data_IF_681371273924
#
_entry.id   IF_681371273924
#
_cell.length_a   1.000
_cell.length_b   1.000
_cell.length_c   1.000
_cell.angle_alpha   90.00
_cell.angle_beta   90.00
_cell.angle_gamma   90.00
#
_symmetry.space_group_name_H-M   'P 1'
#
loop_
_entity.id
_entity.type
_entity.pdbx_description
1 polymer ?
#
# COMPACT_ATOMS: atom_id res chain seq x y z
N UNK A 1 27.72 -12.10 10.26
CA UNK A 1 26.61 -11.58 11.73
C UNK A 1 26.36 -11.00 10.65
N UNK A 2 25.40 -11.18 10.47
CA UNK A 2 23.41 -10.28 9.77
C UNK A 2 23.04 -8.87 10.62
N UNK A 3 23.32 -7.76 9.85
CA UNK A 3 23.52 -6.24 10.44
C UNK A 3 22.51 -5.90 10.55
N UNK A 4 21.21 -6.78 9.75
CA UNK A 4 19.66 -6.09 9.76
C UNK A 4 18.60 -6.62 11.13
N UNK A 5 19.24 -7.80 11.93
CA UNK A 5 18.61 -7.27 13.46
C UNK A 5 19.62 -6.18 14.20
N UNK A 6 20.61 -5.59 14.14
CA UNK A 6 21.44 -4.66 14.86
C UNK A 6 20.34 -3.20 14.66
N UNK A 7 20.32 -2.91 13.24
CA UNK A 7 19.73 -1.49 12.88
C UNK A 7 17.95 -1.90 13.19
N UNK A 8 17.24 -2.58 12.83
CA UNK A 8 15.72 -2.92 13.33
C UNK A 8 15.65 -2.79 15.64
N UNK A 9 16.80 -3.63 16.11
CA UNK A 9 17.04 -3.57 17.47
C UNK A 9 16.56 -1.83 18.41
N UNK A 10 17.34 -0.82 17.43
CA UNK A 10 17.26 0.52 18.71
C UNK A 10 15.35 0.87 18.34
N UNK A 11 14.59 0.60 17.00
CA UNK A 11 13.23 0.71 16.97
C UNK A 11 12.32 0.02 17.92
N UNK A 12 12.89 -1.52 18.11
CA UNK A 12 12.18 -2.02 18.65
C UNK A 12 12.13 -1.89 20.07
N UNK A 13 13.42 -1.67 20.91
CA UNK A 13 13.68 -1.04 22.19
C UNK A 13 12.94 0.45 22.68
N UNK A 14 12.57 1.01 21.39
CA UNK A 14 12.02 2.11 21.28
C UNK A 14 10.73 1.68 21.65
N UNK A 15 9.94 1.45 20.84
CA UNK A 15 8.51 0.73 20.70
C UNK A 15 8.19 -0.09 22.42
N UNK A 16 9.67 -0.79 22.56
CA UNK A 16 9.90 -1.17 24.13
C UNK A 16 9.57 -0.93 25.37
N UNK A 17 10.58 0.20 25.26
CA UNK A 17 10.44 1.08 26.43
C UNK A 17 9.45 2.40 26.08
N UNK A 18 8.77 2.43 25.23
CA UNK A 18 7.63 3.28 25.32
C UNK A 18 6.68 2.13 25.57
N UNK A 19 6.06 0.87 25.64
CA UNK A 19 5.51 0.40 26.39
C UNK A 19 5.75 -0.27 27.55
N UNK A 20 7.10 -0.04 28.08
CA UNK A 20 7.45 -0.57 29.36
C UNK A 20 7.41 0.89 30.17
N UNK A 21 7.80 2.37 29.35
CA UNK A 21 7.50 3.36 30.31
C UNK A 21 6.33 3.75 30.64
N UNK A 22 5.71 3.27 31.17
CA UNK A 22 4.55 4.05 31.91
C UNK A 22 3.98 3.41 33.57
N UNK A 23 3.79 4.11 34.28
CA UNK A 23 3.12 4.94 34.46
C UNK A 23 3.72 5.88 35.93
N UNK A 24 5.18 5.27 36.00
CA UNK A 24 5.68 6.13 37.87
C UNK A 24 6.25 7.60 38.05
N UNK A 25 5.92 8.03 36.95
CA UNK A 25 6.38 9.60 37.33
C UNK A 25 5.73 10.80 36.99
N UNK A 26 4.36 10.69 36.86
CA UNK A 26 3.30 11.80 36.36
C UNK A 26 1.99 11.40 35.77
N UNK A 27 1.27 11.22 37.54
CA UNK A 27 -0.30 10.83 37.80
C UNK A 27 -0.90 11.95 37.28
N UNK A 28 -0.71 12.87 36.80
CA UNK A 28 -1.51 14.08 36.92
C UNK A 28 -1.51 14.75 35.34
N UNK A 29 -0.68 14.26 34.23
CA UNK A 29 -0.09 14.43 33.10
C UNK A 29 -1.06 13.11 32.56
N UNK A 30 -1.13 12.29 32.78
CA UNK A 30 -1.41 10.66 32.47
C UNK A 30 -3.22 10.58 31.29
N UNK A 31 -3.94 11.46 32.60
CA UNK A 31 -5.47 10.78 31.86
C UNK A 31 -5.52 11.85 30.55
N UNK A 32 -4.52 13.14 30.13
CA UNK A 32 -4.84 13.44 28.63
C UNK A 32 -4.23 12.87 27.29
N UNK A 33 -2.97 11.91 27.67
CA UNK A 33 -2.23 10.83 27.33
C UNK A 33 -3.38 9.96 26.93
N UNK A 34 -3.58 9.14 27.59
CA UNK A 34 -4.72 8.02 27.48
C UNK A 34 -6.25 8.35 26.62
N UNK A 35 -6.52 9.56 26.86
CA UNK A 35 -7.70 10.38 26.39
C UNK A 35 -7.31 10.76 24.72
N UNK A 36 -6.29 11.05 24.89
CA UNK A 36 -5.66 11.46 23.09
C UNK A 36 -5.46 10.10 22.53
N UNK A 37 -4.80 8.96 23.27
CA UNK A 37 -4.55 7.62 22.27
C UNK A 37 -5.47 6.78 22.51
N UNK A 38 -6.74 6.59 23.19
CA UNK A 38 -8.02 6.04 22.98
C UNK A 38 -8.77 6.72 21.74
N UNK A 39 -9.15 8.20 21.71
CA UNK A 39 -9.38 9.08 20.50
C UNK A 39 -8.67 8.59 19.58
N UNK A 40 -7.24 8.60 19.27
CA UNK A 40 -6.82 8.15 18.18
C UNK A 40 -6.80 6.82 17.63
N UNK A 41 -7.20 5.84 18.83
CA UNK A 41 -7.52 4.64 18.23
C UNK A 41 -9.13 4.16 17.83
N UNK A 42 -9.92 5.15 18.37
CA UNK A 42 -11.75 5.17 17.91
C UNK A 42 -11.71 5.78 16.69
N UNK A 43 -10.82 6.52 16.32
CA UNK A 43 -10.87 7.40 14.90
C UNK A 43 -10.59 6.54 13.75
N UNK A 44 -9.11 6.02 14.11
CA UNK A 44 -8.54 4.78 13.23
C UNK A 44 -9.67 3.32 13.01
N UNK A 45 -10.19 3.20 14.27
CA UNK A 45 -11.12 2.19 14.11
C UNK A 45 -12.26 2.63 12.90
N UNK A 46 -12.94 4.27 13.31
CA UNK A 46 -13.91 4.77 12.77
C UNK A 46 -13.59 4.54 11.11
N UNK A 47 -12.60 5.04 11.07
CA UNK A 47 -12.23 5.13 9.62
C UNK A 47 -11.77 3.66 8.63
N UNK A 48 -11.59 3.09 9.50
CA UNK A 48 -11.61 1.52 9.03
C UNK A 48 -12.68 0.99 8.68
N UNK A 49 -13.58 0.59 9.59
CA UNK A 49 -15.05 0.54 9.45
C UNK A 49 -15.70 1.56 8.58
N UNK A 50 -15.43 2.82 8.48
CA UNK A 50 -16.04 3.59 7.53
C UNK A 50 -15.49 3.04 5.70
N UNK A 51 -14.31 2.54 5.57
CA UNK A 51 -13.68 1.75 4.51
C UNK A 51 -14.58 0.67 4.30
N UNK A 52 -14.82 -0.30 5.45
CA UNK A 52 -15.58 -1.43 5.15
C UNK A 52 -16.51 -1.53 4.68
N UNK A 53 -17.66 -0.61 5.26
CA UNK A 53 -18.97 -0.35 5.01
C UNK A 53 -19.11 0.48 3.51
N UNK A 54 -18.37 1.31 3.17
CA UNK A 54 -18.17 1.55 1.88
C UNK A 54 -17.63 0.93 0.61
N UNK A 55 -16.88 0.06 0.89
CA UNK A 55 -16.80 -1.47 0.00
C UNK A 55 -17.50 -2.44 -0.14
N UNK A 56 -18.37 -2.50 0.62
CA UNK A 56 -19.69 -3.37 1.45
C UNK A 56 -20.76 -2.86 0.10
N UNK A 57 -21.25 -1.53 0.45
CA UNK A 57 -22.05 -0.86 -0.52
C UNK A 57 -21.28 -0.70 -1.97
N UNK A 58 -20.30 -0.27 -2.32
CA UNK A 58 -19.92 -0.17 -3.95
C UNK A 58 -20.28 -1.91 -4.31
N UNK A 59 -19.73 -2.94 -3.14
CA UNK A 59 -19.65 -4.48 -3.96
C UNK A 59 -21.39 -4.43 -4.40
N UNK A 60 -22.26 -4.23 -3.35
CA UNK A 60 -24.09 -4.55 -3.56
C UNK A 60 -24.19 -3.46 -4.58
N UNK A 61 -24.03 -2.13 -5.00
CA UNK A 61 -25.09 -1.24 -6.06
C UNK A 61 -23.89 -1.89 -6.96
N UNK A 62 -22.63 -2.30 -6.96
CA UNK A 62 -22.07 -3.07 -8.36
C UNK A 62 -23.13 -4.16 -8.74
N UNK A 63 -23.40 -5.55 -7.89
CA UNK A 63 -23.97 -6.47 -8.41
C UNK A 63 -25.42 -6.22 -8.80
N UNK A 64 -26.06 -4.78 -7.79
CA UNK A 64 -27.58 -4.46 -7.98
C UNK A 64 -27.47 -4.29 -9.71
N UNK A 65 -26.37 -3.32 -10.20
CA UNK A 65 -27.13 -2.62 -11.51
C UNK A 65 -26.36 -3.80 -12.66
N UNK A 66 -26.17 -4.91 -12.22
CA UNK A 66 -25.58 -5.39 -13.52
C UNK A 66 -26.13 -6.54 -13.11
N UNK A 67 -27.69 -7.35 -13.04
CA UNK A 67 -28.26 -8.00 -13.31
C UNK A 67 -27.77 -9.29 -14.36
N UNK A 68 -27.43 -9.18 -15.01
CA UNK A 68 -27.83 -10.12 -16.52
C UNK A 68 -25.63 -10.23 -16.76
N UNK A 69 -24.76 -10.03 -16.22
CA UNK A 69 -23.39 -10.31 -16.05
C UNK A 69 -22.60 -10.73 -15.15
N UNK A 70 -22.16 -11.94 -14.56
CA UNK A 70 -21.11 -12.45 -13.76
C UNK A 70 -19.98 -11.63 -13.92
N UNK A 71 -19.38 -10.68 -12.99
CA UNK A 71 -18.59 -9.75 -12.86
C UNK A 71 -17.31 -11.12 -11.96
N UNK A 72 -16.39 -11.58 -12.48
CA UNK A 72 -15.36 -12.23 -11.74
C UNK A 72 -14.66 -11.55 -10.49
N UNK A 73 -14.81 -11.98 -9.20
CA UNK A 73 -14.17 -11.12 -8.07
C UNK A 73 -12.55 -10.71 -8.52
N UNK A 74 -11.91 -11.54 -9.49
CA UNK A 74 -10.56 -10.96 -9.72
C UNK A 74 -10.70 -9.21 -10.21
N UNK A 75 -11.49 -9.04 -11.10
CA UNK A 75 -12.06 -7.59 -11.74
C UNK A 75 -11.83 -6.67 -10.45
N UNK A 76 -12.38 -6.26 -9.82
CA UNK A 76 -12.15 -4.79 -8.79
C UNK A 76 -11.44 -5.27 -7.81
N UNK A 77 -10.86 -6.54 -7.61
CA UNK A 77 -9.81 -7.18 -6.73
C UNK A 77 -8.24 -6.41 -7.45
N UNK A 78 -8.61 -6.62 -8.72
CA UNK A 78 -7.11 -6.40 -9.48
C UNK A 78 -7.30 -4.97 -9.87
N UNK A 79 -8.06 -3.99 -9.33
CA UNK A 79 -7.90 -2.84 -9.85
C UNK A 79 -7.94 -2.04 -8.39
N UNK A 80 -8.14 -2.49 -7.51
CA UNK A 80 -8.01 -2.21 -5.58
C UNK A 80 -6.40 -2.75 -5.84
N UNK A 81 -5.93 -3.34 -6.13
CA UNK A 81 -4.41 -4.02 -6.23
C UNK A 81 -3.14 -3.33 -7.10
N UNK A 82 -3.96 -2.43 -7.92
CA UNK A 82 -3.41 -1.79 -9.08
C UNK A 82 -3.51 -0.07 -8.58
N UNK A 83 -4.12 0.09 -7.70
CA UNK A 83 -4.00 1.21 -7.37
C UNK A 83 -3.44 1.34 -5.98
N UNK A 84 -3.38 0.39 -5.28
CA UNK A 84 -2.30 -0.01 -4.25
C UNK A 84 -1.12 0.13 -5.06
N UNK A 85 -0.86 -0.75 -5.80
CA UNK A 85 0.55 -0.59 -6.68
C UNK A 85 1.36 1.12 -6.89
N UNK A 86 0.15 1.77 -7.50
CA UNK A 86 0.50 2.84 -7.70
C UNK A 86 0.97 4.20 -6.91
N UNK A 87 -0.08 3.81 -5.85
CA UNK A 87 0.53 4.84 -4.46
C UNK A 87 1.58 4.13 -3.89
N UNK A 88 1.79 2.38 -3.93
CA UNK A 88 3.02 2.39 -2.92
C UNK A 88 4.53 2.82 -4.07
N UNK A 89 4.16 2.35 -5.35
CA UNK A 89 5.17 2.94 -6.07
C UNK A 89 5.60 4.46 -5.56
N UNK A 90 4.94 5.47 -5.59
CA UNK A 90 5.18 6.74 -5.94
C UNK A 90 5.81 6.97 -4.39
N UNK A 91 5.03 6.10 -3.11
CA UNK A 91 5.57 6.03 -1.71
C UNK A 91 6.93 6.43 -1.19
N UNK A 92 7.09 4.41 -1.58
CA UNK A 92 8.31 4.19 -1.85
C UNK A 92 9.86 5.02 -2.74
N UNK A 93 8.94 5.57 -4.05
CA UNK A 93 10.18 6.59 -4.71
C UNK A 93 10.63 7.27 -3.63
N UNK A 94 9.11 8.42 -3.39
CA UNK A 94 9.69 9.68 -2.75
C UNK A 94 10.72 9.26 -1.28
N UNK A 95 9.69 8.16 -0.61
CA UNK A 95 11.06 7.52 0.43
C UNK A 95 12.53 6.97 0.51
N UNK A 96 12.40 6.86 -1.01
CA UNK A 96 14.12 6.73 -1.72
C UNK A 96 14.42 7.93 -1.45
N UNK A 97 14.13 8.60 -2.09
CA UNK A 97 15.34 9.71 -2.43
C UNK A 97 14.70 10.39 -1.32
N UNK A 98 14.56 10.15 -0.68
CA UNK A 98 14.73 11.55 0.86
C UNK A 98 15.45 10.69 1.93
N UNK A 99 15.42 9.15 1.73
CA UNK A 99 16.68 8.50 2.27
C UNK A 99 18.36 7.76 1.95
N UNK A 100 18.27 7.91 0.72
CA UNK A 100 19.47 8.05 -0.22
C UNK A 100 20.32 9.32 -0.60
N UNK A 101 19.23 9.92 -0.58
CA UNK A 101 19.70 11.29 -1.34
C UNK A 101 19.57 12.60 -0.38
N UNK A 102 19.21 12.47 0.77
CA UNK A 102 18.48 13.57 1.83
C UNK A 102 19.32 13.69 3.07
N UNK A 103 19.46 11.90 3.51
CA UNK A 103 19.76 11.96 4.81
C UNK A 103 21.36 12.14 4.62
N UNK A 104 22.15 12.74 5.74
CA UNK A 104 23.43 12.93 5.84
C UNK A 104 24.27 11.50 6.23
N UNK A 105 23.20 10.73 6.67
CA UNK A 105 23.55 9.01 6.80
C UNK A 105 24.65 8.33 5.74
N UNK A 106 24.88 8.96 4.55
CA UNK A 106 24.69 8.49 3.31
C UNK A 106 26.60 8.72 3.82
N UNK A 107 27.28 9.63 4.37
CA UNK A 107 28.76 9.47 5.01
C UNK A 107 29.36 8.67 6.07
N UNK A 108 28.52 8.40 6.38
CA UNK A 108 28.44 7.57 7.90
C UNK A 108 28.33 6.16 7.00
N UNK A 109 27.29 5.79 6.35
CA UNK A 109 27.10 4.34 5.71
C UNK A 109 28.57 3.90 4.55
N UNK A 110 28.66 4.82 3.88
CA UNK A 110 30.38 4.64 3.26
C UNK A 110 31.28 4.50 3.85
N UNK A 111 31.39 5.26 4.93
CA UNK A 111 32.52 4.80 6.28
C UNK A 111 32.74 3.60 6.79
N UNK A 112 31.55 2.73 7.20
CA UNK A 112 31.25 1.20 7.36
C UNK A 112 31.81 0.66 6.43
N UNK A 113 32.78 -0.44 6.88
CA UNK A 113 32.95 -1.65 5.95
C UNK A 113 32.03 -2.84 6.16
N UNK A 114 30.73 -2.33 5.36
CA UNK A 114 28.93 -3.27 5.12
C UNK A 114 29.34 -3.73 3.62
N UNK A 115 29.13 -4.75 3.78
CA UNK A 115 28.75 -5.70 2.49
C UNK A 115 27.74 -4.84 1.92
N UNK A 116 27.87 -4.46 0.63
CA UNK A 116 26.80 -4.31 -0.67
C UNK A 116 25.52 -4.88 -0.30
N UNK A 117 25.56 -6.11 0.46
CA UNK A 117 24.10 -6.81 -0.14
C UNK A 117 23.59 -6.60 0.96
N UNK A 118 23.92 -6.66 2.34
CA UNK A 118 23.49 -7.00 3.66
C UNK A 118 22.43 -4.68 3.93
N UNK A 119 23.24 -3.86 2.77
CA UNK A 119 23.12 -3.14 3.55
C UNK A 119 21.84 -2.49 2.20
N UNK A 120 21.65 -2.90 0.86
CA UNK A 120 20.66 -3.18 0.28
C UNK A 120 19.32 -3.92 0.85
N UNK A 121 19.42 -4.99 1.70
CA UNK A 121 18.47 -5.69 2.37
C UNK A 121 17.83 -4.94 3.44
N UNK A 122 18.89 -4.33 4.46
CA UNK A 122 18.26 -3.50 5.19
C UNK A 122 17.46 -2.04 4.66
N UNK A 123 18.28 -2.00 3.45
CA UNK A 123 17.64 -0.42 3.11
C UNK A 123 16.18 -0.93 2.74
N UNK A 124 16.14 -1.75 2.21
CA UNK A 124 14.50 -1.87 1.34
C UNK A 124 13.24 -2.59 2.58
N UNK A 125 13.90 -3.37 3.50
CA UNK A 125 13.50 -3.63 5.15
C UNK A 125 12.53 -2.49 5.34
N UNK A 126 14.02 -1.23 5.34
CA UNK A 126 13.19 0.24 6.11
C UNK A 126 12.19 0.76 5.38
N UNK A 127 12.45 0.98 3.90
CA UNK A 127 11.38 1.60 3.46
C UNK A 127 10.71 0.97 3.11
N UNK A 128 10.47 -0.56 3.10
CA UNK A 128 9.20 -1.45 2.87
C UNK A 128 8.25 -0.98 4.08
N UNK A 129 8.97 -1.30 5.53
CA UNK A 129 8.19 -1.16 6.52
C UNK A 129 7.38 0.26 6.88
N UNK A 130 8.30 1.16 6.96
CA UNK A 130 7.93 2.54 6.88
C UNK A 130 6.96 3.05 6.21
N UNK A 131 6.94 2.76 4.83
CA UNK A 131 6.44 3.18 3.83
C UNK A 131 4.90 1.91 3.63
N UNK A 132 4.82 0.94 3.60
CA UNK A 132 4.23 -0.34 3.59
C UNK A 132 2.99 0.03 5.14
N UNK A 133 3.38 -0.14 6.02
CA UNK A 133 2.49 -0.55 7.24
C UNK A 133 1.03 0.51 7.57
N UNK A 134 0.76 1.50 6.75
CA UNK A 134 -0.05 2.39 6.63
C UNK A 134 -1.25 1.85 5.52
N UNK A 135 -0.23 1.65 4.74
CA UNK A 135 -1.32 0.99 3.31
C UNK A 135 -1.76 -0.67 3.66
N UNK A 136 -1.25 -1.45 4.74
CA UNK A 136 -1.68 -2.62 4.78
C UNK A 136 -3.02 -2.98 5.13
N UNK A 137 -2.57 -1.71 6.92
CA UNK A 137 -3.57 -1.11 7.84
C UNK A 137 -4.97 -1.02 7.12
N UNK A 138 -4.81 -0.28 5.94
CA UNK A 138 -6.01 0.24 4.74
C UNK A 138 -6.40 -0.97 4.09
N UNK A 139 -5.88 -1.92 3.31
CA UNK A 139 -5.79 -2.79 3.10
C UNK A 139 -6.70 -3.96 3.60
N UNK A 140 -6.41 -3.75 5.03
CA UNK A 140 -7.53 -4.82 5.88
C UNK A 140 -8.88 -5.24 5.63
N UNK A 141 -9.41 -4.02 5.74
CA UNK A 141 -10.77 -3.35 5.83
C UNK A 141 -11.72 -3.68 4.86
N UNK A 142 -10.54 -3.74 3.55
CA UNK A 142 -11.26 -3.91 2.38
C UNK A 142 -11.35 -5.14 1.72
N UNK A 143 -9.98 -6.13 1.85
CA UNK A 143 -10.16 -7.46 1.79
C UNK A 143 -11.15 -8.22 2.92
N UNK A 144 -11.43 -7.74 4.30
CA UNK A 144 -12.58 -8.10 4.76
C UNK A 144 -13.68 -7.98 4.20
N UNK A 145 -14.63 -7.03 3.59
CA UNK A 145 -15.21 -6.91 3.07
C UNK A 145 -15.44 -7.61 1.75
N UNK A 146 -14.68 -7.88 1.21
CA UNK A 146 -14.33 -9.10 0.01
C UNK A 146 -14.93 -9.87 0.43
N UNK A 147 -13.90 -11.11 1.46
CA UNK A 147 -14.25 -12.38 2.06
C UNK A 147 -15.85 -12.41 2.33
N UNK A 148 -16.61 -11.18 3.09
CA UNK A 148 -17.52 -11.48 3.64
C UNK A 148 -18.58 -11.60 2.43
N UNK A 149 -18.52 -10.81 1.37
CA UNK A 149 -19.59 -10.53 0.36
C UNK A 149 -19.48 -11.57 -0.40
N UNK A 150 -18.32 -12.52 -0.67
CA UNK A 150 -18.26 -13.32 -1.51
C UNK A 150 -18.65 -14.85 -0.42
N UNK A 151 -18.57 -14.61 0.68
CA UNK A 151 -18.71 -15.38 1.33
C UNK A 151 -17.55 -16.65 1.29
N UNK A 152 -16.79 -16.47 1.54
CA UNK A 152 -15.26 -16.81 1.71
C UNK A 152 -14.83 -18.10 2.93
N UNK A 153 -14.18 -18.91 2.88
CA UNK A 153 -13.69 -19.87 3.41
C UNK A 153 -12.42 -19.44 4.79
N UNK A 154 -12.73 -19.79 5.52
CA UNK A 154 -11.61 -18.85 6.66
C UNK A 154 -10.19 -19.33 6.20
N UNK A 155 -9.73 -20.05 5.27
CA UNK A 155 -8.55 -19.77 4.69
C UNK A 155 -8.27 -18.70 4.13
N UNK A 156 -9.22 -18.19 3.48
CA UNK A 156 -8.99 -17.07 2.66
C UNK A 156 -8.71 -15.85 3.63
N UNK A 157 -9.09 -15.74 4.91
CA UNK A 157 -8.41 -14.64 5.33
C UNK A 157 -7.23 -14.92 6.18
N UNK A 158 -6.57 -15.87 6.63
CA UNK A 158 -5.43 -16.53 6.64
C UNK A 158 -4.17 -16.01 5.53
N UNK A 159 -4.60 -16.52 4.38
CA UNK A 159 -4.23 -16.46 2.96
C UNK A 159 -4.06 -15.18 2.73
N UNK A 160 -5.10 -13.97 2.74
CA UNK A 160 -5.14 -12.67 2.11
C UNK A 160 -3.51 -11.70 2.33
N UNK A 161 -3.29 -11.82 3.90
CA UNK A 161 -2.14 -11.19 4.59
C UNK A 161 -1.07 -11.28 3.86
N UNK A 162 -0.86 -13.03 3.57
CA UNK A 162 0.23 -13.67 3.06
C UNK A 162 0.60 -13.07 1.59
N UNK A 163 -0.60 -13.21 1.00
CA UNK A 163 -0.26 -12.27 -0.55
C UNK A 163 -0.05 -11.11 -0.80
N UNK A 164 -0.26 -10.20 0.66
CA UNK A 164 -0.61 -9.13 0.33
C UNK A 164 1.55 -8.87 0.96
N UNK A 165 1.54 -9.59 1.83
CA UNK A 165 3.29 -9.16 1.81
C UNK A 165 4.33 -8.89 1.14
N UNK A 166 4.39 -10.23 -0.06
CA UNK A 166 4.92 -10.20 -1.11
C UNK A 166 4.88 -8.71 -2.22
N UNK A 167 3.13 -8.52 -2.20
CA UNK A 167 3.17 -7.79 -3.20
C UNK A 167 3.32 -6.08 -2.61
N UNK A 168 3.84 -5.85 -1.19
CA UNK A 168 4.51 -4.30 -0.98
C UNK A 168 5.47 -4.75 -1.20
N UNK A 169 6.43 -5.60 -0.43
CA UNK A 169 7.85 -5.83 -1.03
C UNK A 169 8.26 -5.61 -2.36
N UNK A 170 7.70 -5.58 -3.46
CA UNK A 170 8.10 -5.81 -5.20
C UNK A 170 8.01 -4.25 -5.34
N UNK A 171 6.93 -3.06 -5.14
CA UNK A 171 7.18 -1.85 -5.21
C UNK A 171 8.43 -0.88 -4.68
N UNK A 172 8.42 -1.67 -3.48
CA UNK A 172 9.51 -1.20 -2.23
C UNK A 172 11.01 -1.72 -3.26
N UNK A 173 11.09 -2.66 -3.49
CA UNK A 173 12.20 -2.83 -4.27
C UNK A 173 12.73 -2.67 -5.76
N UNK A 174 11.62 -2.37 -6.21
CA UNK A 174 11.45 -1.42 -7.73
C UNK A 174 11.69 -0.36 -7.74
N UNK A 175 11.64 0.41 -6.54
CA UNK A 175 11.70 2.13 -6.10
C UNK A 175 13.10 2.27 -6.05
N UNK A 176 13.82 1.19 -5.03
CA UNK A 176 15.17 0.81 -4.38
C UNK A 176 16.21 1.01 -5.82
N UNK A 177 15.59 0.01 -7.00
CA UNK A 177 16.50 -0.01 -8.05
C UNK A 177 16.10 1.29 -8.74
N UNK A 178 15.39 1.09 -9.43
CA UNK A 178 14.76 2.52 -10.28
C UNK A 178 15.46 4.01 -10.03
N UNK A 179 15.76 4.07 -8.82
CA UNK A 179 15.38 5.27 -8.01
C UNK A 179 17.24 6.24 -8.57
N UNK A 180 18.23 5.03 -7.68
CA UNK A 180 19.79 5.39 -8.07
C UNK A 180 20.24 5.31 -9.94
N UNK A 181 19.37 4.47 -10.50
CA UNK A 181 19.68 4.58 -11.82
C UNK A 181 19.10 5.87 -12.71
N UNK A 182 18.26 6.16 -12.07
CA UNK A 182 17.24 7.34 -12.46
C UNK A 182 18.15 8.74 -12.03
N UNK A 183 18.97 8.56 -11.12
CA UNK A 183 19.82 9.68 -10.06
C UNK A 183 20.86 10.12 -11.16
N UNK A 184 21.41 8.38 -11.38
CA UNK A 184 22.60 8.52 -12.31
C UNK A 184 22.41 9.32 -13.85
N UNK A 185 20.88 9.63 -14.55
CA UNK A 185 20.85 9.42 -15.74
C UNK A 185 20.71 11.25 -15.42
N UNK A 186 20.20 11.64 -14.18
CA UNK A 186 19.97 12.91 -14.36
C UNK A 186 20.74 13.83 -12.92
N UNK A 187 22.43 14.10 -13.56
CA UNK A 187 23.41 14.50 -12.09
C UNK A 187 22.99 15.83 -11.70
N UNK A 188 22.89 15.02 -10.56
CA UNK A 188 23.80 15.37 -9.72
C UNK A 188 23.90 17.10 -8.74
N UNK A 189 22.73 18.02 -9.10
CA UNK A 189 22.74 19.48 -8.13
C UNK A 189 21.02 19.66 -8.04
N UNK A 190 19.87 18.85 -7.99
CA UNK A 190 18.36 18.72 -8.36
C UNK A 190 17.80 17.77 -7.96
N UNK A 191 17.83 17.07 -6.48
CA UNK A 191 17.00 16.68 -5.96
C UNK A 191 16.04 17.04 -5.98
N UNK A 192 15.95 18.42 -5.82
CA UNK A 192 14.47 18.87 -6.28
C UNK A 192 13.49 18.75 -7.69
N UNK A 193 14.33 18.14 -8.55
CA UNK A 193 13.69 18.06 -10.48
C UNK A 193 13.34 16.75 -10.09
N UNK A 194 14.09 15.92 -9.35
CA UNK A 194 13.96 14.58 -9.28
C UNK A 194 12.07 14.58 -8.67
N UNK A 195 12.05 15.28 -7.20
CA UNK A 195 10.97 15.10 -6.79
C UNK A 195 9.89 15.50 -7.47
N UNK A 196 10.15 16.87 -8.17
CA UNK A 196 9.02 17.10 -9.20
C UNK A 196 8.49 16.30 -10.08
N UNK A 197 9.43 15.73 -10.69
CA UNK A 197 9.22 14.74 -11.55
C UNK A 197 8.48 13.14 -11.66
N UNK A 198 8.85 12.82 -9.85
CA UNK A 198 7.95 11.77 -9.51
C UNK A 198 6.71 12.11 -8.87
N UNK A 199 6.71 13.69 -8.79
CA UNK A 199 5.21 14.31 -7.77
C UNK A 199 4.40 14.08 -9.30
N UNK A 200 4.94 15.08 -10.46
CA UNK A 200 4.05 15.35 -11.79
C UNK A 200 3.87 13.61 -12.59
N UNK A 201 4.64 12.64 -12.68
CA UNK A 201 4.59 11.70 -12.80
C UNK A 201 3.10 10.84 -12.09
N UNK A 202 3.30 10.78 -10.74
CA UNK A 202 1.80 10.24 -9.94
C UNK A 202 0.95 11.39 -10.01
N UNK A 203 0.98 12.57 -10.25
CA UNK A 203 -0.40 12.96 -10.12
C UNK A 203 -1.18 12.85 -11.91
N UNK A 204 -0.09 13.12 -12.75
CA UNK A 204 -0.57 12.38 -14.33
C UNK A 204 -1.19 11.06 -14.13
N UNK A 205 -0.02 10.24 -13.36
CA UNK A 205 -0.94 8.59 -13.58
C UNK A 205 -2.10 8.22 -12.74
N UNK A 206 -2.01 9.24 -11.66
CA UNK A 206 -3.56 9.11 -11.06
C UNK A 206 -4.74 9.84 -11.33
N UNK A 207 -4.20 10.77 -12.38
CA UNK A 207 -5.52 11.58 -13.23
C UNK A 207 -5.86 10.86 -14.13
N UNK A 208 -5.07 10.20 -15.07
CA UNK A 208 -5.22 9.20 -15.81
C UNK A 208 -6.43 8.26 -15.01
N UNK A 209 -5.82 7.80 -14.37
CA UNK A 209 -6.49 6.16 -13.53
C UNK A 209 -8.07 6.78 -13.51
N UNK A 210 -8.24 8.18 -12.81
CA UNK A 210 -9.50 8.88 -12.01
C UNK A 210 -10.38 9.25 -13.61
N UNK A 211 -9.26 9.66 -14.47
CA UNK A 211 -10.55 10.11 -15.89
C UNK A 211 -10.84 9.00 -16.57
N UNK A 212 -9.92 7.48 -16.46
CA UNK A 212 -10.81 6.33 -17.07
C UNK A 212 -11.62 5.71 -16.20
N UNK A 213 -11.47 6.16 -14.88
CA UNK A 213 -12.70 5.36 -14.12
C UNK A 213 -13.74 6.79 -13.96
N UNK A 214 -13.80 7.67 -14.50
CA UNK A 214 -14.81 8.60 -14.39
C UNK A 214 -14.81 9.40 -15.93
N UNK A 215 -15.67 8.87 -16.97
CA UNK A 215 -16.08 9.76 -17.60
C UNK A 215 -17.43 10.30 -17.47
N UNK A 216 -17.60 11.68 -18.01
CA UNK A 216 -18.87 12.77 -17.37
C UNK A 216 -19.76 11.95 -18.62
N UNK A 217 -20.68 11.62 -17.73
CA UNK A 217 -21.98 10.78 -18.71
C UNK A 217 -22.65 9.71 -18.02
N UNK A 218 -22.45 8.68 -16.59
CA UNK A 218 -22.75 7.43 -16.47
C UNK A 218 -24.18 7.58 -16.39
N UNK A 219 -25.16 7.50 -17.10
CA UNK A 219 -26.40 6.49 -16.34
C UNK A 219 -26.32 5.08 -16.87
N UNK A 220 -26.37 4.68 -15.41
CA UNK A 220 -26.74 2.90 -15.21
C UNK A 220 -27.68 2.19 -16.14
N UNK A 221 -28.26 2.95 -17.05
CA UNK A 221 -29.37 2.12 -17.83
C UNK A 221 -28.97 1.77 -19.37
N UNK A 222 -28.08 1.94 -19.94
CA UNK A 222 -27.56 1.53 -20.89
C UNK A 222 -26.45 0.39 -20.88
N UNK A 223 -26.75 -0.34 -21.96
CA UNK A 223 -25.74 -1.73 -22.55
C UNK A 223 -24.49 -1.53 -22.80
N UNK A 224 -24.29 -0.34 -23.12
CA UNK A 224 -23.14 0.49 -23.64
C UNK A 224 -22.37 0.89 -22.45
N UNK A 225 -22.97 0.68 -21.19
CA UNK A 225 -21.98 1.32 -20.59
C UNK A 225 -21.58 0.05 -19.67
N UNK A 226 -22.19 -1.05 -18.76
CA UNK A 226 -21.92 -2.29 -18.97
C UNK A 226 -20.97 -2.62 -19.45
N UNK A 227 -21.05 -3.10 -21.06
CA UNK A 227 -19.32 -3.31 -21.66
C UNK A 227 -18.38 -2.74 -20.97
N UNK A 228 -18.57 -1.22 -21.01
CA UNK A 228 -17.48 0.05 -20.30
C UNK A 228 -16.91 -0.07 -19.14
N UNK A 229 -17.60 -0.96 -18.37
CA UNK A 229 -17.14 -1.15 -17.02
C UNK A 229 -16.26 -2.32 -16.78
N UNK A 230 -16.95 -3.62 -17.76
CA UNK A 230 -16.01 -4.63 -17.95
C UNK A 230 -14.79 -4.08 -18.52
N UNK A 231 -14.90 -3.12 -19.61
CA UNK A 231 -13.40 -3.09 -20.27
C UNK A 231 -12.62 -2.50 -18.86
N UNK A 232 -13.02 -1.26 -18.28
CA UNK A 232 -11.92 -1.00 -17.14
C UNK A 232 -11.67 -1.66 -16.10
N UNK A 233 -12.53 -2.61 -15.99
CA UNK A 233 -12.39 -3.32 -14.83
C UNK A 233 -11.51 -4.88 -15.65
N UNK A 234 -11.20 -5.08 -16.61
CA UNK A 234 -10.09 -6.03 -17.09
C UNK A 234 -9.02 -4.91 -17.35
N UNK A 235 -8.42 -3.69 -17.48
CA UNK A 235 -7.44 -3.64 -17.32
C UNK A 235 -5.98 -3.57 -16.69
N UNK A 236 -6.53 -3.89 -15.19
CA UNK A 236 -5.48 -4.27 -14.53
C UNK A 236 -5.15 -6.04 -15.01
N UNK A 237 -6.40 -6.59 -15.38
CA UNK A 237 -5.72 -8.35 -16.06
C UNK A 237 -4.68 -8.22 -16.72
N UNK A 238 -3.60 -7.71 -16.98
CA UNK A 238 -2.59 -8.19 -17.36
C UNK A 238 -1.54 -8.95 -16.96
N UNK A 239 -1.50 -10.13 -18.12
CA UNK A 239 -0.86 -11.23 -17.13
C UNK A 239 0.68 -11.70 -16.23
N UNK A 240 1.06 -10.22 -16.92
CA UNK A 240 2.49 -9.79 -16.14
C UNK A 240 2.57 -9.27 -15.12
N UNK A 241 1.60 -8.33 -14.41
CA UNK A 241 1.09 -7.46 -13.30
C UNK A 241 0.94 -8.05 -12.14
N UNK A 242 1.79 -7.80 -10.58
CA UNK A 242 1.77 -7.76 -9.16
C UNK A 242 0.53 -7.64 -9.15
N UNK A 243 -0.41 -6.44 -9.81
CA UNK A 243 -1.64 -6.85 -9.05
C UNK A 243 -2.74 -7.70 -9.57
N UNK A 244 -2.33 -8.16 -10.79
CA UNK A 244 -2.86 -9.07 -11.38
C UNK A 244 -2.72 -10.94 -10.92
N UNK A 245 -1.51 -11.05 -10.60
CA UNK A 245 -1.00 -12.23 -9.61
C UNK A 245 -1.68 -12.45 -8.67
N UNK A 246 -1.83 -10.99 -7.51
CA UNK A 246 -2.05 -10.58 -6.48
C UNK A 246 -3.77 -11.39 -6.35
N UNK A 247 -4.22 -10.51 -7.23
CA UNK A 247 -6.03 -10.80 -7.43
C UNK A 247 -6.75 -12.34 -8.22
N UNK A 248 -5.48 -12.91 -8.71
CA UNK A 248 -6.06 -13.98 -8.83
C UNK A 248 -5.48 -14.88 -7.93
N UNK A 249 -4.69 -15.01 -7.39
CA UNK A 249 -4.40 -15.77 -6.02
C UNK A 249 -5.56 -15.98 -4.56
N UNK A 250 -6.49 -14.75 -4.71
CA UNK A 250 -7.37 -14.50 -3.97
C UNK A 250 -8.71 -14.40 -4.62
N UNK A 251 -9.15 -14.64 -5.78
CA UNK A 251 -10.08 -14.84 -6.92
C UNK A 251 -10.72 -16.15 -6.37
N UNK A 252 -9.25 -17.98 -6.69
CA UNK A 252 -9.48 -18.67 -6.41
C UNK A 252 -9.86 -19.11 -4.96
N UNK A 253 -9.58 -18.20 -3.67
CA UNK A 253 -10.39 -18.90 -2.95
C UNK A 253 -11.79 -18.25 -2.31
N UNK A 254 -11.87 -17.09 -3.09
CA UNK A 254 -13.30 -16.29 -3.31
C UNK A 254 -14.52 -17.55 -3.95
N UNK A 255 -13.86 -18.55 -5.38
CA UNK A 255 -14.83 -19.29 -5.68
C UNK A 255 -15.14 -20.58 -4.90
N UNK A 256 -13.86 -20.86 -3.75
CA UNK A 256 -13.97 -22.32 -3.42
C UNK A 256 -14.73 -22.67 -2.52
#
# INVERSE_FOLDING_TARGET
MSLVPLLLRPKILTIRNRWRSSPHAGALKSQGVLARDALLLALSVGIMYGIFIGTLRTLHKVNEAIDIAFIPPSLPLGLLFLFLLMMLLFSNSVATLGSLFLSHDLELLLAAPLKRGDFFKAKLCEIALSSSWMAFLFALPVLIAFGIFYKAPIAYYAIAPIVVVPFFVAPAALSLFLIPILARILPANRTKEIFFLIGAACIFSLYMLAQLLSPEGTSFHNSGDILRILAILSIPNVDWSPSYWAARSLEKLLLA
#
